data_IF_345090396157
#
_entry.id   IF_345090396157
#
_cell.length_a   1.000
_cell.length_b   1.000
_cell.length_c   1.000
_cell.angle_alpha   90.00
_cell.angle_beta   90.00
_cell.angle_gamma   90.00
#
_symmetry.space_group_name_H-M   'P 1'
#
loop_
_entity.id
_entity.type
_entity.pdbx_description
1 polymer ?
#
# COMPACT_ATOMS: atom_id res chain seq x y z
N UNK A 1 -19.97 -28.13 -15.82
CA UNK A 1 -20.17 -27.62 -14.66
C UNK A 1 -20.20 -28.11 -13.30
N UNK A 2 -20.26 -27.62 -12.36
CA UNK A 2 -20.56 -28.37 -10.94
C UNK A 2 -21.89 -27.65 -10.39
N UNK A 3 -22.54 -28.17 -9.68
CA UNK A 3 -23.72 -27.21 -8.91
C UNK A 3 -23.58 -26.19 -8.62
N UNK A 4 -24.37 -25.25 -8.45
CA UNK A 4 -23.94 -24.00 -7.70
C UNK A 4 -25.28 -23.28 -6.94
N UNK A 5 -25.08 -22.23 -6.65
CA UNK A 5 -25.96 -21.16 -5.94
C UNK A 5 -26.66 -20.58 -6.55
N UNK A 6 -27.57 -20.29 -7.08
CA UNK A 6 -28.35 -19.15 -7.48
C UNK A 6 -28.90 -18.26 -6.43
N UNK A 7 -28.20 -17.21 -6.94
CA UNK A 7 -27.91 -15.67 -6.05
C UNK A 7 -29.68 -15.47 -5.86
N UNK A 8 -30.20 -15.13 -7.07
CA UNK A 8 -31.71 -14.81 -6.98
C UNK A 8 -32.46 -15.90 -6.90
N UNK A 9 -32.83 -17.25 -6.44
CA UNK A 9 -33.57 -17.52 -5.92
C UNK A 9 -33.06 -17.81 -4.40
N UNK A 10 -31.92 -18.25 -3.94
CA UNK A 10 -31.27 -18.57 -2.85
C UNK A 10 -31.27 -20.05 -2.87
N UNK A 11 -31.42 -20.85 -4.04
CA UNK A 11 -31.41 -22.12 -4.11
C UNK A 11 -30.11 -22.69 -4.54
N UNK A 12 -30.12 -24.20 -4.67
CA UNK A 12 -28.49 -24.75 -5.13
C UNK A 12 -29.50 -25.50 -6.37
N UNK A 13 -28.78 -24.80 -7.76
CA UNK A 13 -29.20 -25.76 -9.16
C UNK A 13 -28.14 -26.33 -9.65
N UNK A 14 -28.78 -27.88 -10.13
CA UNK A 14 -27.86 -28.69 -10.68
C UNK A 14 -26.74 -28.17 -11.49
N UNK A 15 -25.82 -29.17 -11.54
CA UNK A 15 -24.72 -29.15 -12.27
C UNK A 15 -24.93 -29.64 -13.85
N UNK A 16 -24.19 -28.71 -14.94
CA UNK A 16 -24.38 -29.14 -16.41
C UNK A 16 -23.37 -30.44 -16.60
N UNK A 17 -23.52 -31.43 -18.13
CA UNK A 17 -22.51 -32.01 -18.08
C UNK A 17 -22.02 -31.15 -19.21
N UNK A 18 -20.30 -31.34 -19.06
CA UNK A 18 -19.76 -30.58 -20.40
C UNK A 18 -19.03 -30.80 -21.71
N UNK A 19 -19.54 -30.42 -22.89
CA UNK A 19 -19.14 -31.15 -23.70
C UNK A 19 -17.82 -30.18 -24.93
N UNK A 20 -16.95 -30.60 -24.69
CA UNK A 20 -16.09 -30.21 -25.98
C UNK A 20 -15.48 -30.99 -27.00
N UNK A 21 -15.04 -30.25 -28.38
CA UNK A 21 -14.67 -31.26 -29.00
C UNK A 21 -13.74 -30.17 -30.15
N UNK A 22 -13.03 -30.82 -31.13
CA UNK A 22 -11.76 -29.93 -31.65
C UNK A 22 -13.09 -29.21 -32.67
N UNK A 23 -13.10 -28.18 -33.04
CA UNK A 23 -14.20 -27.45 -34.09
C UNK A 23 -13.66 -27.39 -35.07
N UNK A 24 -12.25 -26.94 -35.62
CA UNK A 24 -11.75 -27.10 -36.72
C UNK A 24 -11.89 -28.46 -37.45
N UNK A 25 -11.28 -29.37 -37.03
CA UNK A 25 -11.77 -30.76 -37.50
C UNK A 25 -13.02 -31.27 -37.45
N UNK A 26 -14.14 -30.82 -36.33
CA UNK A 26 -15.56 -31.09 -36.62
C UNK A 26 -16.16 -30.51 -38.05
N UNK A 27 -15.62 -29.14 -38.07
CA UNK A 27 -16.10 -28.43 -39.73
C UNK A 27 -14.96 -29.15 -41.24
N UNK A 28 -14.12 -29.84 -40.67
CA UNK A 28 -13.36 -30.59 -41.84
C UNK A 28 -14.28 -31.93 -42.04
N UNK A 29 -14.52 -32.49 -40.68
CA UNK A 29 -15.28 -33.45 -41.43
C UNK A 29 -16.77 -33.43 -41.49
N UNK A 30 -17.64 -32.40 -41.38
CA UNK A 30 -18.28 -31.84 -42.15
C UNK A 30 -18.35 -31.20 -44.12
N UNK A 31 -17.50 -30.59 -44.18
CA UNK A 31 -17.18 -30.42 -45.42
C UNK A 31 -16.81 -31.63 -46.30
N UNK A 32 -16.02 -32.29 -46.05
CA UNK A 32 -15.89 -33.89 -46.82
C UNK A 32 -16.85 -34.23 -47.17
N UNK A 33 -18.25 -34.21 -45.82
CA UNK A 33 -19.34 -35.37 -45.98
C UNK A 33 -20.20 -34.68 -46.69
N UNK A 34 -20.87 -36.34 -47.71
CA UNK A 34 -21.28 -36.25 -48.76
C UNK A 34 -22.72 -35.64 -47.87
N UNK A 35 -23.79 -35.59 -49.08
CA UNK A 35 -25.20 -35.55 -48.35
C UNK A 35 -26.05 -36.57 -48.05
N UNK A 36 -26.21 -36.79 -46.92
CA UNK A 36 -27.27 -37.31 -45.99
C UNK A 36 -26.08 -38.29 -45.46
N UNK A 37 -25.17 -38.41 -45.23
CA UNK A 37 -23.85 -39.02 -44.48
C UNK A 37 -24.17 -38.91 -43.04
N UNK A 38 -24.07 -39.70 -42.16
CA UNK A 38 -23.98 -39.41 -40.93
C UNK A 38 -22.62 -38.68 -40.53
N UNK A 39 -22.17 -37.85 -39.69
CA UNK A 39 -21.00 -37.75 -39.27
C UNK A 39 -21.15 -38.25 -37.54
N UNK A 40 -19.90 -38.75 -37.40
CA UNK A 40 -19.34 -39.01 -35.71
C UNK A 40 -18.20 -37.88 -35.28
N UNK A 41 -18.96 -36.83 -34.63
CA UNK A 41 -17.53 -36.17 -34.24
C UNK A 41 -17.40 -36.24 -32.70
N UNK A 42 -16.17 -36.58 -32.65
CA UNK A 42 -15.59 -36.74 -31.10
C UNK A 42 -15.13 -35.83 -30.56
N UNK A 43 -16.11 -36.08 -29.56
CA UNK A 43 -16.33 -35.02 -27.90
C UNK A 43 -16.11 -35.85 -26.72
N UNK A 44 -15.17 -34.64 -26.31
CA UNK A 44 -14.84 -34.82 -24.97
C UNK A 44 -16.22 -34.62 -23.90
N UNK A 45 -16.87 -35.45 -22.80
CA UNK A 45 -17.85 -35.12 -21.82
C UNK A 45 -16.99 -35.47 -20.67
N UNK A 46 -17.64 -34.05 -19.95
CA UNK A 46 -17.39 -33.92 -18.57
C UNK A 46 -17.97 -33.79 -18.02
N UNK A 47 -18.07 -34.38 -16.67
CA UNK A 47 -19.29 -34.18 -15.62
C UNK A 47 -19.17 -33.75 -14.84
N UNK A 48 -20.49 -33.52 -14.00
CA UNK A 48 -20.27 -32.73 -12.73
C UNK A 48 -19.39 -33.16 -11.57
N UNK A 49 -18.19 -33.11 -11.33
CA UNK A 49 -17.54 -33.82 -9.89
C UNK A 49 -18.38 -33.07 -8.40
N UNK A 50 -19.04 -32.49 -8.19
CA UNK A 50 -20.36 -31.76 -7.25
C UNK A 50 -21.50 -31.87 -7.67
N UNK A 51 -22.41 -32.77 -8.02
CA UNK A 51 -24.20 -32.99 -7.75
C UNK A 51 -24.50 -32.00 -6.62
N UNK A 52 -25.78 -31.43 -6.88
CA UNK A 52 -26.95 -30.25 -6.07
C UNK A 52 -27.09 -31.51 -4.56
N UNK A 53 -27.16 -32.31 -4.44
CA UNK A 53 -27.67 -33.16 -3.66
C UNK A 53 -26.30 -32.97 -2.12
N UNK A 54 -25.30 -33.22 -3.10
CA UNK A 54 -23.90 -32.86 -2.35
C UNK A 54 -23.81 -31.34 -1.82
N UNK A 55 -24.24 -30.03 -2.48
CA UNK A 55 -23.67 -29.05 -2.36
C UNK A 55 -24.68 -28.81 -1.49
N UNK A 56 -25.66 -29.09 -1.26
CA UNK A 56 -27.24 -29.09 -0.46
C UNK A 56 -26.65 -29.24 0.74
N UNK A 57 -26.02 -30.44 1.16
CA UNK A 57 -25.49 -30.62 2.37
C UNK A 57 -24.19 -30.00 3.17
N UNK A 58 -23.98 -29.23 2.37
CA UNK A 58 -22.18 -28.95 2.81
C UNK A 58 -22.11 -27.05 2.35
N UNK A 59 -23.34 -27.06 1.56
CA UNK A 59 -23.17 -25.59 1.52
C UNK A 59 -22.75 -24.13 2.52
N UNK A 60 -22.12 -24.02 2.16
CA UNK A 60 -21.08 -22.79 3.39
C UNK A 60 -21.10 -23.20 4.71
N UNK A 61 -21.08 -24.42 4.89
CA UNK A 61 -20.62 -25.59 6.31
C UNK A 61 -19.91 -24.64 7.02
N UNK A 62 -18.62 -24.70 6.66
CA UNK A 62 -17.16 -24.20 7.20
C UNK A 62 -16.78 -22.51 7.11
N UNK A 63 -15.91 -21.91 8.04
CA UNK A 63 -15.16 -21.06 7.93
C UNK A 63 -13.91 -21.55 7.12
N UNK A 64 -13.77 -20.92 5.66
CA UNK A 64 -12.17 -21.05 5.21
C UNK A 64 -11.31 -20.53 6.15
N UNK A 65 -11.77 -19.17 6.37
CA UNK A 65 -10.66 -18.31 6.39
C UNK A 65 -11.16 -16.91 7.35
N UNK A 66 -10.70 -16.68 7.71
CA UNK A 66 -10.96 -14.97 8.21
C UNK A 66 -9.81 -13.80 8.62
N UNK A 67 -10.19 -12.95 8.75
CA UNK A 67 -9.06 -11.93 9.37
C UNK A 67 -9.97 -10.52 9.73
N UNK A 68 -9.73 -9.81 11.07
CA UNK A 68 -10.65 -8.68 11.73
C UNK A 68 -8.82 -7.50 11.44
N UNK A 69 -9.67 -6.58 11.19
CA UNK A 69 -8.87 -5.32 11.54
C UNK A 69 -9.58 -4.24 12.34
N UNK A 70 -8.91 -3.52 13.09
CA UNK A 70 -9.25 -2.33 14.25
C UNK A 70 -9.52 -1.15 13.31
N UNK A 71 -10.51 -0.55 12.99
CA UNK A 71 -11.13 0.82 12.56
C UNK A 71 -10.78 1.94 13.59
N UNK A 72 -9.93 2.61 13.00
CA UNK A 72 -9.93 4.13 13.67
C UNK A 72 -9.87 5.33 13.07
N UNK A 73 -9.92 6.45 13.52
CA UNK A 73 -10.14 7.19 12.59
C UNK A 73 -11.60 8.36 13.23
N UNK A 74 -12.19 9.51 12.37
CA UNK A 74 -13.36 9.78 12.15
C UNK A 74 -14.57 9.32 12.52
N UNK A 75 -15.32 9.59 12.91
CA UNK A 75 -16.79 9.08 12.85
C UNK A 75 -17.32 8.89 10.95
N UNK A 76 -16.92 9.75 10.69
CA UNK A 76 -17.17 9.18 8.79
C UNK A 76 -16.63 8.29 8.40
N UNK A 77 -15.54 8.33 8.81
CA UNK A 77 -14.30 7.30 8.53
C UNK A 77 -14.48 5.93 8.69
N UNK A 78 -15.43 5.73 10.24
CA UNK A 78 -15.51 5.00 10.82
C UNK A 78 -16.99 4.24 10.47
N UNK A 79 -17.85 5.29 9.74
CA UNK A 79 -19.18 5.14 8.94
C UNK A 79 -18.96 4.48 7.50
N UNK A 80 -17.91 4.92 6.80
CA UNK A 80 -17.80 4.57 5.37
C UNK A 80 -17.24 2.85 5.60
N UNK A 81 -16.88 2.80 6.27
CA UNK A 81 -15.71 1.15 6.70
C UNK A 81 -16.79 0.22 6.55
N UNK A 82 -17.79 0.82 8.02
CA UNK A 82 -19.06 -0.17 8.08
C UNK A 82 -20.06 -0.47 6.71
N UNK A 83 -19.77 0.69 6.04
CA UNK A 83 -20.80 1.02 5.19
C UNK A 83 -20.41 -0.18 3.74
N UNK A 84 -18.96 0.03 3.68
CA UNK A 84 -18.37 -0.75 2.37
C UNK A 84 -18.43 -2.29 2.71
N UNK A 85 -18.26 -2.41 4.51
CA UNK A 85 -17.92 -3.69 4.97
C UNK A 85 -19.49 -4.63 4.59
N UNK A 86 -20.88 -3.72 5.06
CA UNK A 86 -22.14 -4.09 4.98
C UNK A 86 -22.47 -4.66 3.21
N UNK A 87 -22.19 -3.78 2.48
CA UNK A 87 -22.03 -3.50 0.97
C UNK A 87 -21.54 -4.88 0.68
N UNK A 88 -20.58 -5.64 1.21
CA UNK A 88 -19.85 -6.90 0.59
C UNK A 88 -20.49 -8.02 1.27
N UNK A 89 -21.57 -7.53 2.72
CA UNK A 89 -21.69 -8.89 3.01
C UNK A 89 -22.77 -9.59 2.47
N UNK A 90 -22.09 -11.12 2.76
CA UNK A 90 -23.80 -11.86 1.82
C UNK A 90 -23.25 -12.14 0.46
N UNK A 91 -21.94 -11.73 0.02
CA UNK A 91 -21.86 -12.04 -1.44
C UNK A 91 -21.68 -13.34 -1.42
N UNK A 92 -22.18 -13.98 -2.67
CA UNK A 92 -21.63 -15.58 -3.21
C UNK A 92 -21.06 -15.29 -4.36
N UNK A 93 -19.95 -16.46 -4.37
CA UNK A 93 -19.09 -16.34 -5.66
C UNK A 93 -18.94 -17.83 -5.49
N UNK A 94 -20.00 -18.09 -6.82
CA UNK A 94 -19.62 -20.01 -7.60
C UNK A 94 -18.14 -20.26 -7.62
N UNK A 95 -17.61 -21.93 -7.61
CA UNK A 95 -16.71 -22.16 -8.33
C UNK A 95 -16.55 -21.98 -9.86
N UNK A 96 -15.30 -21.13 -9.80
CA UNK A 96 -14.48 -20.46 -11.64
C UNK A 96 -15.14 -18.87 -11.42
N UNK A 97 -16.14 -18.43 -10.68
CA UNK A 97 -16.47 -17.16 -10.66
C UNK A 97 -15.88 -16.06 -10.36
N UNK A 98 -15.67 -15.15 -10.67
CA UNK A 98 -14.65 -13.47 -9.50
C UNK A 98 -15.87 -12.70 -8.82
N UNK A 99 -14.73 -12.29 -8.02
CA UNK A 99 -15.83 -10.97 -7.16
C UNK A 99 -15.00 -10.18 -7.64
N UNK A 100 -15.55 -9.14 -7.65
CA UNK A 100 -15.23 -7.48 -7.63
C UNK A 100 -15.67 -7.08 -6.68
N UNK A 101 -14.72 -6.14 -5.84
CA UNK A 101 -14.85 -5.93 -4.67
C UNK A 101 -15.67 -4.01 -5.06
N UNK A 102 -15.34 -3.48 -6.33
CA UNK A 102 -16.03 -1.96 -6.77
C UNK A 102 -17.45 -2.67 -6.91
N UNK A 103 -17.30 -3.52 -8.12
CA UNK A 103 -19.25 -4.15 -8.02
C UNK A 103 -19.81 -4.11 -6.91
N UNK A 104 -19.27 -5.10 -5.94
CA UNK A 104 -19.96 -5.34 -5.03
C UNK A 104 -20.24 -3.54 -3.65
N UNK A 105 -18.93 -2.89 -3.60
CA UNK A 105 -19.54 -1.64 -2.55
C UNK A 105 -20.30 -0.78 -3.60
N UNK A 106 -19.63 -0.52 -4.99
CA UNK A 106 -20.81 0.60 -5.52
C UNK A 106 -19.78 1.87 -5.81
N UNK A 107 -20.57 2.83 -6.42
CA UNK A 107 -19.61 4.18 -6.11
C UNK A 107 -19.26 4.29 -5.08
N UNK A 108 -18.39 5.04 -4.62
CA UNK A 108 -18.14 5.78 -3.60
C UNK A 108 -18.37 7.08 -3.48
N UNK A 109 -19.33 7.60 -3.39
CA UNK A 109 -19.94 8.98 -3.63
C UNK A 109 -21.02 9.37 -2.38
N UNK A 110 -21.38 11.14 -2.16
CA UNK A 110 -22.23 11.65 -1.74
C UNK A 110 -23.80 10.63 -1.76
N UNK A 111 -24.36 10.71 -3.20
CA UNK A 111 -25.59 9.86 -3.95
C UNK A 111 -25.30 8.42 -3.56
N UNK A 112 -24.62 8.18 -3.26
CA UNK A 112 -24.28 6.34 -2.99
C UNK A 112 -24.38 6.54 -1.12
N UNK A 113 -24.59 8.28 -0.69
CA UNK A 113 -24.48 7.62 0.67
C UNK A 113 -22.64 7.52 1.58
N UNK A 114 -21.98 7.66 0.90
CA UNK A 114 -21.00 7.84 1.68
C UNK A 114 -20.29 9.04 2.35
N UNK A 115 -19.69 9.15 3.19
CA UNK A 115 -19.11 10.73 4.12
C UNK A 115 -17.74 10.99 3.35
N UNK A 116 -17.27 12.25 3.58
CA UNK A 116 -15.93 12.62 3.45
C UNK A 116 -15.09 11.84 4.75
N UNK A 117 -14.15 11.64 3.80
CA UNK A 117 -12.75 10.45 4.83
C UNK A 117 -12.06 11.12 4.00
N UNK A 118 -10.77 10.83 4.93
CA UNK A 118 -9.14 11.34 4.23
C UNK A 118 -8.55 10.10 2.76
N UNK A 119 -8.30 10.29 1.55
CA UNK A 119 -7.90 9.78 0.81
C UNK A 119 -6.55 9.91 0.78
N UNK A 120 -5.30 9.21 -0.18
CA UNK A 120 -4.26 9.90 -0.41
C UNK A 120 -4.06 9.66 -1.86
N UNK A 121 -3.96 10.84 -2.24
CA UNK A 121 -3.88 11.06 -3.70
C UNK A 121 -2.86 12.01 -4.20
N UNK A 122 -1.67 11.47 -5.51
CA UNK A 122 -0.30 12.16 -5.56
C UNK A 122 0.62 12.38 -4.47
N UNK A 123 0.63 11.71 -3.08
CA UNK A 123 1.10 11.69 -1.66
C UNK A 123 0.73 12.64 -0.95
N UNK A 124 -0.44 13.30 -1.27
CA UNK A 124 -1.19 14.03 -0.16
C UNK A 124 -2.29 13.76 0.21
N UNK A 125 -2.49 14.24 1.40
CA UNK A 125 -3.79 13.30 2.30
C UNK A 125 -5.19 14.91 1.99
N UNK A 126 -5.57 13.91 1.19
CA UNK A 126 -6.97 14.62 0.48
C UNK A 126 -8.58 14.48 1.05
N UNK A 127 -9.22 15.67 1.08
CA UNK A 127 -10.84 15.25 1.73
C UNK A 127 -11.45 14.20 0.39
N UNK A 128 -12.37 12.80 0.42
CA UNK A 128 -12.99 12.28 -0.47
C UNK A 128 -13.99 11.52 0.08
N UNK A 129 -15.04 11.54 -0.75
CA UNK A 129 -15.87 10.62 -0.49
C UNK A 129 -15.87 8.82 -0.42
N UNK A 130 -15.87 7.99 0.79
CA UNK A 130 -15.16 6.88 1.00
C UNK A 130 -14.65 6.76 1.39
N UNK A 131 -14.17 7.89 2.00
CA UNK A 131 -12.25 7.80 2.72
C UNK A 131 -12.34 6.60 3.87
N UNK A 132 -11.53 5.18 3.55
CA UNK A 132 -11.63 4.53 4.51
C UNK A 132 -11.72 3.10 4.28
N UNK A 133 -12.64 2.91 2.49
CA UNK A 133 -13.13 1.52 2.17
C UNK A 133 -12.17 0.75 1.68
N UNK A 134 -10.63 1.28 1.26
CA UNK A 134 -9.51 0.29 1.45
C UNK A 134 -9.38 -0.35 2.49
N UNK A 135 -9.82 -0.33 3.34
CA UNK A 135 -9.81 -1.23 4.56
C UNK A 135 -10.49 -2.00 4.77
N UNK A 136 -11.46 -2.29 4.04
CA UNK A 136 -12.01 -3.79 3.68
C UNK A 136 -11.77 -4.27 2.52
N UNK A 137 -11.55 -3.70 1.74
CA UNK A 137 -11.08 -4.42 0.80
C UNK A 137 -9.28 -5.49 1.23
N UNK A 138 -8.30 -4.76 1.67
CA UNK A 138 -7.38 -5.40 2.37
C UNK A 138 -7.61 -6.31 3.64
N UNK A 139 -9.08 -6.03 4.59
CA UNK A 139 -9.26 -6.92 5.15
C UNK A 139 -9.82 -8.34 4.29
N UNK A 140 -10.65 -8.04 3.26
CA UNK A 140 -10.89 -9.12 2.28
C UNK A 140 -10.09 -10.05 1.88
N UNK A 141 -8.90 -8.88 1.52
CA UNK A 141 -8.01 -9.22 0.43
C UNK A 141 -7.06 -11.00 1.30
N UNK A 142 -6.40 -9.85 2.45
CA UNK A 142 -6.05 -11.09 3.58
C UNK A 142 -6.50 -12.79 3.77
N UNK A 143 -7.77 -11.94 3.65
CA UNK A 143 -8.90 -13.54 4.08
C UNK A 143 -8.69 -14.08 3.35
N UNK A 144 -9.06 -14.05 2.07
CA UNK A 144 -8.56 -14.48 0.60
C UNK A 144 -7.45 -15.41 0.32
N UNK A 145 -6.37 -14.62 1.19
CA UNK A 145 -4.68 -15.14 0.82
C UNK A 145 -4.50 -16.64 2.17
N UNK A 146 -5.46 -15.98 2.82
CA UNK A 146 -5.78 -17.59 4.04
C UNK A 146 -6.67 -18.87 3.70
N UNK A 147 -7.18 -18.36 2.57
CA UNK A 147 -8.13 -19.47 1.95
C UNK A 147 -7.59 -20.26 0.78
N UNK A 148 -6.46 -19.43 -0.01
CA UNK A 148 -6.06 -19.55 -0.98
C UNK A 148 -6.70 -19.43 -2.30
N UNK A 149 -7.52 -18.67 -2.21
CA UNK A 149 -8.34 -17.47 -3.00
C UNK A 149 -7.41 -17.34 -3.85
N UNK A 150 -7.61 -17.77 -5.52
CA UNK A 150 -6.92 -17.10 -6.62
C UNK A 150 -6.91 -15.45 -6.62
N UNK A 151 -5.78 -14.71 -6.46
CA UNK A 151 -6.28 -13.37 -6.58
C UNK A 151 -6.22 -12.67 -8.23
N UNK A 152 -6.85 -12.61 -8.55
CA UNK A 152 -7.18 -11.89 -9.98
C UNK A 152 -6.74 -10.01 -10.54
N UNK A 153 -7.03 -9.16 -9.73
CA UNK A 153 -6.29 -8.02 -9.91
C UNK A 153 -6.21 -7.57 -8.59
N UNK A 154 -5.08 -6.97 -8.08
CA UNK A 154 -4.55 -5.97 -6.41
C UNK A 154 -3.48 -5.01 -6.80
N UNK A 155 -3.67 -4.11 -6.10
CA UNK A 155 -2.18 -3.22 -6.15
C UNK A 155 -2.11 -2.88 -4.45
N UNK A 156 -0.97 -2.34 -3.89
CA UNK A 156 -0.73 -1.87 -3.03
C UNK A 156 -1.00 -0.38 -2.92
N UNK A 157 -1.27 -0.18 -1.46
CA UNK A 157 -1.57 1.24 -1.21
C UNK A 157 -0.11 2.02 -1.45
N UNK A 158 -0.14 3.17 -1.84
CA UNK A 158 1.66 3.84 -1.99
C UNK A 158 2.03 3.76 -0.57
N UNK A 159 1.53 4.24 0.32
CA UNK A 159 2.34 4.04 1.57
C UNK A 159 1.39 2.80 2.64
N UNK A 160 2.94 1.90 3.30
CA UNK A 160 2.26 0.95 3.65
C UNK A 160 1.11 1.33 4.76
N UNK A 161 0.22 0.45 5.22
CA UNK A 161 -1.15 0.75 5.97
C UNK A 161 -0.67 -0.47 7.05
N UNK A 162 -1.15 0.12 8.31
CA UNK A 162 -1.29 -0.47 9.67
C UNK A 162 -2.25 -1.17 10.02
N UNK A 163 -3.18 -1.81 9.79
CA UNK A 163 -4.27 -2.38 9.57
C UNK A 163 -4.55 -4.03 8.77
N UNK A 164 -3.43 -4.63 8.21
CA UNK A 164 -3.24 -5.69 8.07
C UNK A 164 -1.50 -5.82 7.88
N UNK A 165 -0.52 -7.09 7.70
CA UNK A 165 0.40 -7.33 7.22
C UNK A 165 1.44 -6.28 6.54
N UNK A 166 2.47 -5.38 6.23
CA UNK A 166 2.91 -5.38 5.48
C UNK A 166 3.04 -6.38 3.87
N UNK A 167 2.44 -5.72 3.18
CA UNK A 167 2.25 -6.84 1.82
C UNK A 167 0.97 -7.35 1.27
N UNK A 168 0.34 -7.18 3.01
CA UNK A 168 -1.23 -7.88 2.53
C UNK A 168 -2.51 -6.92 2.39
N UNK A 169 -1.79 -5.72 2.45
CA UNK A 169 -3.33 -4.62 1.82
C UNK A 169 -3.15 -4.48 0.47
N UNK A 170 -4.98 -4.10 0.17
CA UNK A 170 -5.71 -4.16 -1.34
C UNK A 170 -6.07 -2.46 -1.27
N UNK A 171 -5.28 -1.81 -2.25
CA UNK A 171 -6.09 0.10 -2.79
C UNK A 171 -7.02 -0.88 -3.36
N UNK A 172 -8.25 0.23 -3.60
CA UNK A 172 -9.27 0.56 -4.48
C UNK A 172 -9.86 1.71 -4.71
N UNK A 173 -9.95 2.14 -5.81
CA UNK A 173 -10.71 3.50 -6.50
C UNK A 173 -11.11 3.34 -7.27
N UNK A 174 -13.06 3.59 -7.13
CA UNK A 174 -13.54 3.76 -8.05
C UNK A 174 -13.72 4.97 -9.16
N UNK A 175 -14.02 3.91 -10.45
CA UNK A 175 -14.09 2.97 -10.86
C UNK A 175 -13.03 2.23 -11.29
N UNK A 176 -11.84 3.08 -11.35
CA UNK A 176 -10.37 3.07 -12.09
C UNK A 176 -9.16 1.56 -11.42
N UNK A 177 -9.92 1.52 -9.94
CA UNK A 177 -8.48 0.66 -9.70
C UNK A 177 -9.26 -0.19 -8.50
N UNK A 178 -9.26 -1.84 -8.76
CA UNK A 178 -10.64 -2.47 -8.40
C UNK A 178 -9.72 -4.00 -7.53
N UNK A 179 -10.11 -4.18 -6.67
CA UNK A 179 -9.67 -5.90 -5.74
C UNK A 179 -10.63 -6.93 -6.24
N UNK A 180 -9.82 -8.12 -7.61
CA UNK A 180 -10.88 -9.14 -7.62
C UNK A 180 -9.70 -10.75 -7.37
N UNK A 181 -10.95 -11.15 -6.69
CA UNK A 181 -10.51 -12.76 -6.46
C UNK A 181 -11.23 -13.25 -7.47
N UNK A 182 -11.12 -14.62 -7.33
CA UNK A 182 -11.47 -15.80 -8.22
C UNK A 182 -11.87 -16.57 -6.80
N UNK A 183 -13.02 -17.37 -6.86
CA UNK A 183 -13.31 -18.77 -5.89
C UNK A 183 -12.57 -19.74 -7.17
N UNK A 184 -11.25 -20.58 -6.85
CA UNK A 184 -10.89 -21.78 -7.58
C UNK A 184 -10.76 -22.61 -7.00
N UNK A 185 -11.93 -22.37 -5.77
CA UNK A 185 -12.34 -24.42 -5.57
C UNK A 185 -13.34 -25.04 -5.97
N UNK A 186 -14.35 -26.08 -5.74
CA UNK A 186 -14.67 -26.74 -6.68
C UNK A 186 -16.36 -26.54 -6.13
N UNK A 187 -16.38 -25.59 -4.88
CA UNK A 187 -18.02 -25.15 -4.05
C UNK A 187 -17.62 -23.95 -3.78
N UNK A 188 -19.30 -23.16 -3.59
CA UNK A 188 -19.38 -22.16 -4.13
C UNK A 188 -18.89 -21.32 -2.74
N UNK A 189 -18.29 -20.22 -1.78
CA UNK A 189 -17.52 -19.08 -1.17
C UNK A 189 -18.52 -18.06 -0.57
N UNK A 190 -19.18 -18.25 0.55
CA UNK A 190 -19.63 -16.41 0.92
C UNK A 190 -18.62 -16.22 1.47
N UNK A 191 -19.09 -14.47 1.71
CA UNK A 191 -17.74 -13.28 1.89
C UNK A 191 -18.76 -13.22 2.89
N UNK A 192 -18.78 -13.18 4.48
CA UNK A 192 -19.44 -12.47 5.47
C UNK A 192 -18.63 -11.98 6.28
N UNK A 193 -19.27 -10.38 6.64
CA UNK A 193 -19.01 -9.77 7.39
C UNK A 193 -19.21 -9.09 8.66
N UNK A 194 -18.63 -9.03 9.58
CA UNK A 194 -18.40 -8.51 11.24
C UNK A 194 -18.47 -7.51 11.74
N UNK A 195 -18.76 -6.78 12.53
CA UNK A 195 -18.82 -5.20 12.70
C UNK A 195 -19.09 -5.37 14.62
N UNK A 196 -18.01 -5.08 15.28
CA UNK A 196 -18.02 -5.35 16.77
C UNK A 196 -16.75 -4.39 17.40
N UNK A 197 -17.07 -3.61 18.62
CA UNK A 197 -15.95 -2.44 18.94
C UNK A 197 -15.08 -2.03 17.94
N UNK A 198 -15.25 -1.02 17.07
CA UNK A 198 -14.50 -0.95 15.85
C UNK A 198 -13.76 -2.05 15.55
N UNK A 199 -13.96 -3.20 15.08
CA UNK A 199 -12.92 -4.04 14.68
C UNK A 199 -14.52 -4.64 13.50
N UNK A 200 -13.47 -4.65 12.42
CA UNK A 200 -14.40 -4.93 11.01
C UNK A 200 -13.43 -6.80 10.77
N UNK A 201 -14.66 -7.79 10.55
CA UNK A 201 -13.88 -8.99 10.22
C UNK A 201 -14.72 -9.59 9.36
N UNK A 202 -13.92 -9.78 8.44
CA UNK A 202 -14.03 -10.76 7.02
C UNK A 202 -13.96 -12.48 7.08
N UNK A 203 -15.40 -13.09 7.11
CA UNK A 203 -15.26 -14.44 6.82
C UNK A 203 -15.39 -15.22 5.81
N UNK A 204 -14.98 -15.58 5.31
CA UNK A 204 -14.91 -16.56 4.00
C UNK A 204 -15.82 -18.03 4.43
N UNK A 205 -16.75 -18.27 4.01
CA UNK A 205 -17.62 -19.26 3.98
C UNK A 205 -17.52 -20.24 3.09
N UNK A 206 -17.01 -21.62 2.82
CA UNK A 206 -17.87 -22.56 2.23
C UNK A 206 -18.02 -24.23 2.55
N UNK A 207 -16.86 -24.92 1.84
CA UNK A 207 -17.11 -26.31 2.31
C UNK A 207 -15.59 -26.66 2.48
N UNK A 208 -14.89 -27.18 3.27
CA UNK A 208 -13.61 -27.63 3.60
C UNK A 208 -13.14 -29.11 3.20
N UNK A 209 -12.54 -29.26 2.40
CA UNK A 209 -12.78 -30.31 1.59
C UNK A 209 -11.46 -31.50 2.22
N UNK A 210 -10.19 -30.81 2.71
CA UNK A 210 -9.09 -31.46 3.55
C UNK A 210 -8.88 -30.33 4.85
N UNK A 211 -7.61 -31.09 5.44
CA UNK A 211 -7.41 -30.73 6.28
C UNK A 211 -6.04 -29.17 6.22
N UNK A 212 -6.03 -28.63 4.78
CA UNK A 212 -5.17 -27.90 4.94
C UNK A 212 -5.26 -26.37 5.40
N UNK A 213 -3.66 -25.76 5.61
CA UNK A 213 -4.15 -24.79 6.16
C UNK A 213 -3.12 -23.25 5.20
N UNK A 214 -3.24 -22.07 5.40
CA UNK A 214 -2.19 -20.99 4.85
C UNK A 214 -1.67 -20.43 5.66
N UNK A 215 -0.37 -20.07 5.68
CA UNK A 215 0.49 -19.20 6.01
C UNK A 215 0.91 -18.06 5.46
N UNK A 216 0.73 -17.25 5.53
CA UNK A 216 1.81 -15.82 4.97
C UNK A 216 2.44 -15.44 5.62
N UNK A 217 3.96 -15.32 4.97
CA UNK A 217 5.25 -14.73 5.33
C UNK A 217 5.33 -13.65 4.21
N UNK A 218 6.30 -12.91 4.90
CA UNK A 218 6.27 -11.40 3.98
C UNK A 218 7.75 -11.27 4.31
N UNK A 219 8.86 -10.37 3.38
CA UNK A 219 10.35 -10.28 3.89
C UNK A 219 10.11 -8.98 2.71
N UNK A 220 11.02 -7.84 3.63
CA UNK A 220 11.30 -6.71 3.51
C UNK A 220 12.47 -6.68 2.55
N UNK A 221 12.50 -6.48 0.99
CA UNK A 221 13.94 -6.62 0.26
C UNK A 221 14.55 -5.24 -0.18
N UNK A 222 14.05 -4.00 0.42
CA UNK A 222 14.38 -2.46 0.15
C UNK A 222 13.64 -2.02 1.05
N UNK A 223 14.82 -0.83 1.66
CA UNK A 223 14.32 0.51 2.36
C UNK A 223 14.74 1.59 1.68
N UNK A 224 13.96 2.29 1.24
CA UNK A 224 14.03 4.26 0.92
C UNK A 224 14.16 5.00 1.91
N UNK A 225 14.67 5.58 2.58
CA UNK A 225 15.26 6.39 3.77
C UNK A 225 14.28 7.86 2.88
N UNK A 226 13.55 8.59 3.95
CA UNK A 226 12.89 9.89 4.06
C UNK A 226 14.72 10.82 4.04
N UNK A 227 13.99 12.12 3.55
CA UNK A 227 14.70 13.60 3.50
C UNK A 227 13.86 14.60 4.23
N UNK A 228 14.66 15.28 5.07
CA UNK A 228 14.12 16.65 5.47
C UNK A 228 14.30 17.47 4.47
N UNK A 229 12.98 18.33 3.94
CA UNK A 229 12.93 19.43 3.45
C UNK A 229 11.96 20.84 4.65
N UNK A 230 13.50 21.72 4.00
CA UNK A 230 12.89 22.82 4.96
C UNK A 230 12.54 23.90 3.63
N UNK A 231 11.32 24.63 4.31
CA UNK A 231 10.86 25.64 3.34
C UNK A 231 10.82 26.98 4.42
N UNK A 232 11.13 28.04 3.46
CA UNK A 232 10.87 29.26 4.60
C UNK A 232 9.48 30.16 3.71
N UNK A 233 9.08 30.26 4.97
CA UNK A 233 7.31 31.12 5.31
C UNK A 233 7.61 32.26 5.67
N UNK A 234 6.92 33.47 5.24
CA UNK A 234 6.47 34.67 5.90
C UNK A 234 5.65 34.78 6.86
N UNK A 235 5.02 33.59 7.98
CA UNK A 235 3.99 33.43 8.97
C UNK A 235 4.28 33.10 10.27
N UNK A 236 5.72 32.71 10.21
CA UNK A 236 6.65 32.51 11.42
C UNK A 236 7.69 33.38 11.72
N UNK A 237 7.70 33.64 13.42
CA UNK A 237 8.88 34.55 13.51
C UNK A 237 10.19 33.76 13.01
N UNK A 238 11.07 34.53 12.71
CA UNK A 238 12.44 34.41 12.01
C UNK A 238 13.07 33.26 12.41
N UNK A 239 13.53 32.37 11.65
CA UNK A 239 13.96 30.87 12.62
C UNK A 239 13.64 30.41 13.57
N UNK A 240 11.79 30.37 13.26
CA UNK A 240 10.88 29.06 14.03
C UNK A 240 10.83 28.47 13.68
N UNK A 241 10.98 27.11 13.43
CA UNK A 241 10.13 25.64 13.01
C UNK A 241 9.06 25.19 13.21
N UNK A 242 8.06 24.84 12.01
CA UNK A 242 7.22 24.35 12.31
C UNK A 242 6.73 23.07 11.49
N UNK A 243 6.88 21.63 12.08
CA UNK A 243 6.93 20.26 11.46
C UNK A 243 5.21 20.44 10.24
N UNK A 244 5.14 20.45 9.26
CA UNK A 244 4.06 20.45 8.45
C UNK A 244 3.50 19.03 7.81
N UNK A 245 5.07 17.99 7.58
CA UNK A 245 4.40 16.84 7.19
C UNK A 245 5.54 15.66 8.33
N UNK A 246 4.93 14.78 8.64
CA UNK A 246 5.81 13.67 9.58
C UNK A 246 6.56 12.59 8.14
N UNK A 247 7.56 12.12 8.51
CA UNK A 247 8.31 11.55 7.47
C UNK A 247 7.76 9.84 7.51
N UNK A 248 7.57 9.24 6.49
CA UNK A 248 7.57 7.95 5.90
C UNK A 248 8.64 7.39 5.77
N UNK A 249 9.03 6.13 6.41
CA UNK A 249 10.21 5.59 5.00
C UNK A 249 9.36 4.14 4.65
N UNK A 250 9.85 4.85 3.05
CA UNK A 250 9.67 3.45 1.90
C UNK A 250 10.49 1.94 2.20
N UNK A 251 9.67 1.81 1.30
CA UNK A 251 10.27 -0.08 1.78
C UNK A 251 9.62 -1.01 0.41
N UNK A 252 10.37 -1.73 0.34
CA UNK A 252 9.79 -2.90 -1.10
C UNK A 252 9.51 -4.37 -0.26
N UNK A 253 8.49 -5.03 -0.21
CA UNK A 253 8.37 -6.47 0.60
C UNK A 253 7.88 -7.08 -0.06
N UNK A 254 8.02 -8.46 -0.25
CA UNK A 254 7.90 -9.60 -0.62
C UNK A 254 7.07 -10.45 0.09
N UNK A 255 6.23 -10.58 -0.65
CA UNK A 255 5.09 -11.79 0.11
C UNK A 255 4.77 -13.36 -0.06
N UNK A 256 4.58 -14.20 0.17
CA UNK A 256 4.83 -15.32 0.05
C UNK A 256 3.42 -16.52 0.77
N UNK A 257 2.48 -17.43 -0.06
CA UNK A 257 1.90 -18.26 0.08
C UNK A 257 2.29 -19.34 0.63
N UNK A 258 1.96 -19.68 1.58
CA UNK A 258 2.73 -20.95 2.25
C UNK A 258 1.35 -21.88 2.23
N UNK A 259 1.06 -23.00 1.81
CA UNK A 259 0.25 -24.31 2.05
C UNK A 259 0.43 -25.58 2.72
N UNK A 260 0.24 -25.33 4.12
CA UNK A 260 0.56 -26.83 5.01
C UNK A 260 -0.64 -27.79 5.09
N UNK A 261 0.24 -29.36 5.06
CA UNK A 261 -1.01 -30.23 5.50
C UNK A 261 -1.70 -30.20 6.78
N UNK A 262 -2.27 -31.12 7.05
CA UNK A 262 -3.13 -30.82 8.33
C UNK A 262 -2.32 -31.02 9.68
N UNK A 263 -0.80 -32.03 9.80
CA UNK A 263 0.10 -32.01 10.06
C UNK A 263 1.18 -30.96 10.30
N UNK A 264 1.38 -29.68 9.31
CA UNK A 264 1.66 -29.08 9.32
C UNK A 264 3.28 -29.25 8.62
N UNK A 265 3.28 -30.08 8.00
CA UNK A 265 3.91 -29.95 6.43
C UNK A 265 3.55 -28.87 5.65
N UNK A 266 5.04 -28.16 5.25
CA UNK A 266 4.69 -27.84 3.96
C UNK A 266 4.16 -28.07 2.32
N UNK A 267 3.23 -27.95 1.91
CA UNK A 267 3.09 -28.49 0.49
C UNK A 267 3.71 -27.87 -0.27
N UNK A 268 3.29 -26.05 -0.23
CA UNK A 268 3.62 -25.72 -1.34
C UNK A 268 4.19 -24.42 -0.57
N UNK A 269 5.07 -23.60 -1.57
CA UNK A 269 5.41 -22.24 -1.00
C UNK A 269 5.05 -21.45 -2.73
N UNK A 270 4.84 -20.30 -2.82
CA UNK A 270 4.46 -19.38 -4.03
C UNK A 270 4.68 -18.31 -3.48
N UNK A 271 4.92 -17.57 -4.70
CA UNK A 271 5.53 -16.01 -4.87
C UNK A 271 4.13 -15.63 -4.79
N UNK A 272 3.38 -14.53 -3.60
CA UNK A 272 2.24 -13.98 -4.08
C UNK A 272 1.88 -12.33 -4.60
N UNK A 273 3.38 -11.49 -4.14
CA UNK A 273 2.68 -10.66 -4.83
C UNK A 273 4.40 -10.16 -4.11
N UNK A 274 4.84 -8.55 -4.63
CA UNK A 274 6.05 -7.74 -4.44
C UNK A 274 5.08 -6.32 -4.22
N UNK A 275 5.33 -5.32 -3.48
CA UNK A 275 4.13 -4.32 -2.83
C UNK A 275 5.53 -3.07 -2.62
N UNK A 276 5.51 -2.07 -2.96
CA UNK A 276 6.69 -1.07 -3.33
C UNK A 276 5.71 0.07 -2.29
N UNK A 277 6.05 0.27 -1.13
CA UNK A 277 5.88 1.58 -0.53
C UNK A 277 6.71 2.86 -0.66
N UNK A 278 6.03 3.76 -0.89
CA UNK A 278 6.66 5.04 -1.45
C UNK A 278 7.46 5.48 0.14
N UNK A 279 8.73 6.32 -0.05
CA UNK A 279 8.72 7.26 1.17
C UNK A 279 8.03 8.32 0.98
N UNK A 280 7.99 9.07 2.17
CA UNK A 280 7.44 10.59 2.47
C UNK A 280 8.56 11.96 3.19
N UNK A 281 8.91 12.31 2.53
CA UNK A 281 9.99 13.55 3.06
C UNK A 281 9.35 14.22 4.74
N UNK A 282 10.21 14.47 4.96
CA UNK A 282 9.80 15.55 6.35
C UNK A 282 9.81 16.84 5.79
N UNK A 283 8.61 17.81 6.05
CA UNK A 283 8.70 18.93 5.44
C UNK A 283 8.90 19.88 6.94
N UNK A 284 9.36 20.91 7.30
CA UNK A 284 10.09 21.91 8.02
C UNK A 284 9.83 22.96 7.27
N UNK A 285 8.76 23.90 8.12
CA UNK A 285 8.44 25.18 7.85
C UNK A 285 9.48 26.13 8.86
N UNK A 286 10.31 26.82 8.03
CA UNK A 286 10.82 27.31 8.82
C UNK A 286 10.29 29.12 8.75
N UNK A 287 10.55 30.16 9.53
CA UNK A 287 10.29 31.46 9.58
C UNK A 287 11.46 32.88 8.92
N UNK A 288 11.15 32.82 7.46
CA UNK A 288 12.25 33.86 7.20
C UNK A 288 13.01 34.57 8.48
N UNK A 289 14.50 34.29 7.84
CA UNK A 289 14.83 36.04 8.66
C UNK A 289 15.01 36.80 8.02
N UNK A 290 14.71 37.92 8.68
CA UNK A 290 14.81 39.39 8.42
C UNK A 290 16.35 39.52 8.10
N UNK A 291 16.38 40.26 6.52
CA UNK A 291 17.57 40.75 5.92
C UNK A 291 18.44 41.33 7.11
N UNK A 292 19.82 41.38 7.52
CA UNK A 292 20.10 41.81 8.53
C UNK A 292 20.53 43.24 7.35
N UNK A 293 20.37 44.11 8.41
CA UNK A 293 20.53 45.79 8.12
C UNK A 293 22.22 45.59 7.17
N UNK A 294 22.31 46.10 6.28
CA UNK A 294 23.79 46.18 5.56
C UNK A 294 24.52 46.71 6.54
N UNK A 295 25.67 46.54 7.14
CA UNK A 295 26.54 47.40 7.48
C UNK A 295 26.85 48.92 7.52
N UNK A 296 26.27 49.69 7.95
CA UNK A 296 26.52 51.22 7.68
C UNK A 296 27.82 51.15 7.15
N UNK A 297 28.32 51.91 6.18
CA UNK A 297 29.55 52.36 5.49
C UNK A 297 30.39 52.63 6.97
N UNK A 298 31.19 52.62 7.34
CA UNK A 298 32.03 52.76 8.08
C UNK A 298 32.00 54.07 7.88
N UNK A 299 32.01 54.97 8.41
CA UNK A 299 31.83 56.96 8.48
C UNK A 299 33.90 56.67 7.76
N UNK A 300 33.99 57.63 6.66
CA UNK A 300 34.97 57.85 5.66
C UNK A 300 35.83 58.51 6.90
N UNK A 301 37.46 58.06 6.71
CA UNK A 301 38.10 58.35 7.68
C UNK A 301 37.93 60.14 7.48
N UNK A 302 38.22 60.65 8.34
CA UNK A 302 38.63 61.90 8.37
C UNK A 302 39.81 62.10 8.27
N UNK A 303 39.72 63.09 7.03
CA UNK A 303 41.38 63.32 6.87
C UNK A 303 42.20 63.71 7.65
N UNK A 304 43.44 62.97 7.92
CA UNK A 304 44.13 63.03 8.70
C UNK A 304 45.10 64.92 8.61
N UNK A 305 44.99 65.41 9.61
CA UNK A 305 45.66 66.88 9.57
C UNK A 305 46.80 66.79 8.63
N UNK A 306 47.49 67.58 7.67
CA UNK A 306 48.63 67.61 7.26
C UNK A 306 49.89 67.37 8.53
N UNK A 307 50.77 66.76 7.98
CA UNK A 307 52.05 66.97 8.79
C UNK A 307 52.84 68.87 9.08
N UNK A 308 52.79 68.64 10.25
CA UNK A 308 53.47 70.55 10.78
C UNK A 308 54.82 70.23 10.05
N UNK A 309 55.57 71.17 9.41
CA UNK A 309 56.84 71.01 8.89
C UNK A 309 57.90 71.02 10.27
N UNK A 310 58.88 69.56 9.92
CA UNK A 310 59.89 69.70 10.91
C UNK A 310 60.62 70.81 11.32
N UNK A 311 60.91 70.76 12.85
CA UNK A 311 62.06 72.14 12.93
C UNK A 311 63.60 71.78 12.08
N UNK A 312 63.90 73.15 11.50
CA UNK A 312 65.72 72.48 11.21
C UNK A 312 66.48 72.37 12.61
N UNK A 313 67.54 71.63 12.08
CA UNK A 313 68.24 70.49 13.13
C UNK A 313 69.24 71.51 13.97
N UNK A 314 69.47 71.27 14.91
CA UNK A 314 70.76 71.96 15.93
C UNK A 314 71.96 71.29 15.49
N UNK A 315 73.07 72.23 15.61
CA UNK A 315 74.05 71.49 15.42
C UNK A 315 74.69 70.69 16.41
N UNK A 316 75.55 69.61 15.28
CA UNK A 316 76.16 68.37 16.35
C UNK A 316 77.48 69.08 17.68
N UNK A 317 77.48 68.76 18.57
CA UNK A 317 78.15 68.36 19.24
C UNK A 317 79.93 68.51 18.83
N UNK A 318 81.08 68.54 19.53
CA UNK A 318 82.37 68.36 19.12
C UNK A 318 82.50 67.01 20.11
N UNK A 319 83.26 66.03 19.79
CA UNK A 319 83.54 65.08 19.84
C UNK A 319 84.40 64.71 21.08
N UNK A 320 84.30 64.00 22.35
CA UNK A 320 84.65 63.59 23.62
C UNK A 320 86.15 63.21 23.55
N UNK A 321 87.18 62.57 24.12
CA UNK A 321 88.06 61.85 23.62
C UNK A 321 88.39 60.73 24.59
N UNK A 322 88.87 59.47 23.99
CA UNK A 322 88.92 58.10 24.38
C UNK A 322 89.68 57.91 25.74
N UNK A 323 88.97 56.98 26.15
CA UNK A 323 89.19 56.38 27.68
C UNK A 323 90.44 55.23 27.25
N UNK A 324 91.46 55.44 28.15
CA UNK A 324 92.55 54.32 27.92
C UNK A 324 92.02 52.51 28.52
N UNK A 325 92.61 51.68 28.43
CA UNK A 325 92.03 50.32 28.51
C UNK A 325 92.71 49.75 29.75
N UNK A 326 91.43 48.61 30.29
CA UNK A 326 91.26 48.34 31.63
C UNK A 326 92.26 46.70 31.58
N UNK A 327 92.80 46.11 32.08
CA UNK A 327 93.22 44.87 32.25
C UNK A 327 92.47 43.53 32.30
N UNK A 328 93.02 42.73 31.69
CA UNK A 328 92.47 41.01 32.06
C UNK A 328 92.42 40.45 33.23
N UNK A 329 91.14 39.61 33.31
CA UNK A 329 91.03 38.94 34.32
C UNK A 329 91.66 37.28 33.80
N UNK A 330 91.29 36.37 35.13
CA UNK A 330 91.97 35.28 34.59
C UNK A 330 90.77 33.93 35.39
N UNK A 331 90.46 33.40 34.49
CA UNK A 331 90.00 32.42 34.70
C UNK A 331 89.62 31.24 35.62
N UNK A 332 88.77 30.76 35.73
CA UNK A 332 88.37 29.45 35.50
C UNK A 332 86.85 28.80 35.78
#
# INVERSE_FOLDING_TARGET
KNASYDRSTGQVVEGRVGVTFDVAGAEKLVGDAQPGQEIVIPAQITYPTVTKAELEKVLFRDVLGQYTSYVSGTSDRIFNVRKAAGNISGSVVNSGENFSYNNAVGPTTKEAGFKIGTAYVGGKAVPSYGGGVCQVSSTLYYSALLVNLKIVSRACHMYAQDYVPSGCDATVFWPYLDFVLQNNTDYPIKIVTYWYNNNVTVKIFGTKTDSSFVKITSKTVSTTPWKTIYKEVDNLAPGVERVTQYPITGFTVQTWRNVYDGNGNLISSSFEAESNYDSRDKIVEVGKQKPQPEPKPDPTPTPEPEPTPDPEPEPEPEPDPDPAPDPAEPGT
#
